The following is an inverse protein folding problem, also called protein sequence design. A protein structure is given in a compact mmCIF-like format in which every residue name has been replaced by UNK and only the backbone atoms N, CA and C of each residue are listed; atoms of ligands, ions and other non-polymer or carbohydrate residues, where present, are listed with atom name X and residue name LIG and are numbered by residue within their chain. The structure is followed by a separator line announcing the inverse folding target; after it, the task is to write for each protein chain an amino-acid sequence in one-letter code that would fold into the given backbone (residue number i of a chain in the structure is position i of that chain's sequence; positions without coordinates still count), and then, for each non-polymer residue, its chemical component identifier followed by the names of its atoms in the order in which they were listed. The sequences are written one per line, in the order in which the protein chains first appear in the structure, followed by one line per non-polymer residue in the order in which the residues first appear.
data_IF_392960453288
#
_entry.id   IF_392960453288
#
_cell.length_a   1.000
_cell.length_b   1.000
_cell.length_c   1.000
_cell.angle_alpha   90.00
_cell.angle_beta   90.00
_cell.angle_gamma   90.00
#
_symmetry.space_group_name_H-M   'P 1'
#
loop_
_entity.id
_entity.type
_entity.pdbx_description
1 polymer ?
#
# COMPACT_ATOMS: atom_id res chain seq x y z
N UNK A 1 31.35 -18.70 44.44
CA UNK A 1 30.60 -18.31 45.07
C UNK A 1 30.25 -17.01 44.17
N UNK A 2 29.55 -17.32 43.13
CA UNK A 2 29.40 -15.88 41.99
C UNK A 2 28.05 -15.82 41.58
N UNK A 3 27.03 -15.26 42.55
CA UNK A 3 25.44 -15.30 42.14
C UNK A 3 25.16 -13.95 42.71
N UNK A 4 25.40 -12.72 42.22
CA UNK A 4 23.91 -11.30 42.75
C UNK A 4 25.04 -10.30 42.46
N UNK A 5 26.13 -10.25 41.50
CA UNK A 5 26.48 -9.22 40.99
C UNK A 5 26.05 -8.86 39.50
N UNK A 6 24.87 -9.38 39.14
CA UNK A 6 24.90 -8.84 37.45
C UNK A 6 22.81 -8.19 37.76
N UNK A 7 22.67 -7.96 38.16
CA UNK A 7 21.35 -7.57 38.43
C UNK A 7 21.38 -5.81 38.49
N UNK A 8 22.55 -5.64 38.85
CA UNK A 8 22.27 -4.09 39.15
C UNK A 8 22.91 -3.10 37.99
N UNK A 9 23.60 -3.74 36.94
CA UNK A 9 24.04 -2.89 35.78
C UNK A 9 22.87 -2.40 34.47
N UNK A 10 21.87 -3.29 34.77
CA UNK A 10 20.59 -3.54 34.04
C UNK A 10 19.70 -2.73 34.00
N UNK A 11 19.79 -1.33 35.18
CA UNK A 11 18.78 -0.31 35.88
C UNK A 11 19.43 0.63 35.54
N UNK A 12 20.31 0.97 34.94
CA UNK A 12 20.80 2.28 34.50
C UNK A 12 21.06 2.38 32.67
N UNK A 13 20.38 1.89 31.68
CA UNK A 13 20.77 1.82 30.82
C UNK A 13 18.40 2.43 30.66
N UNK A 14 17.91 2.41 31.12
CA UNK A 14 16.37 2.90 30.93
C UNK A 14 16.37 4.51 31.03
N UNK A 15 17.52 5.33 30.50
CA UNK A 15 16.49 6.61 29.92
C UNK A 15 15.51 6.31 29.06
N UNK A 16 14.20 6.74 29.66
CA UNK A 16 12.86 6.61 29.22
C UNK A 16 13.45 7.88 27.97
N UNK A 17 13.98 7.87 26.76
CA UNK A 17 13.55 8.86 25.82
C UNK A 17 11.83 8.98 25.88
N UNK A 18 11.31 9.57 26.91
CA UNK A 18 9.85 10.23 26.93
C UNK A 18 10.04 11.54 25.51
N UNK A 19 9.90 10.87 24.20
CA UNK A 19 9.52 11.75 23.16
C UNK A 19 8.22 12.37 23.76
N UNK A 20 8.02 13.48 24.04
CA UNK A 20 7.21 14.61 24.89
C UNK A 20 6.07 14.31 23.61
N UNK A 21 5.13 13.50 23.22
CA UNK A 21 3.99 13.78 22.78
C UNK A 21 3.30 15.18 23.96
N UNK A 22 3.56 15.55 23.53
CA UNK A 22 2.84 17.18 23.27
C UNK A 22 1.79 17.16 22.55
N UNK A 23 0.30 16.61 22.95
CA UNK A 23 -0.73 16.38 22.62
C UNK A 23 -1.34 18.05 23.02
N UNK A 24 -1.51 18.65 21.53
CA UNK A 24 -2.03 19.98 21.74
C UNK A 24 -2.95 20.54 22.73
N UNK A 25 -3.04 20.91 23.96
CA UNK A 25 -4.24 20.95 24.68
C UNK A 25 -5.83 21.26 24.62
N UNK A 26 -6.29 21.43 23.03
CA UNK A 26 -7.27 20.97 22.81
C UNK A 26 -7.42 19.64 22.18
N UNK A 27 -5.85 18.45 22.22
CA UNK A 27 -6.36 17.34 21.10
C UNK A 27 -6.78 17.06 20.11
N UNK A 28 -6.34 18.43 19.32
CA UNK A 28 -6.50 18.55 17.94
C UNK A 28 -7.99 18.59 17.75
N UNK A 29 -8.78 19.23 18.55
CA UNK A 29 -10.54 19.49 18.49
C UNK A 29 -10.48 20.66 17.56
N UNK A 30 -9.65 21.73 17.63
CA UNK A 30 -9.51 23.21 16.91
C UNK A 30 -7.87 23.43 16.66
N UNK A 31 -7.64 22.39 15.71
CA UNK A 31 -6.95 22.91 14.80
C UNK A 31 -6.07 23.85 13.60
N UNK A 32 -7.61 24.38 13.83
CA UNK A 32 -7.22 26.24 12.57
C UNK A 32 -7.02 27.33 13.60
N UNK A 33 -7.67 26.99 15.06
CA UNK A 33 -7.43 28.34 15.79
C UNK A 33 -5.70 28.58 15.97
N UNK A 34 -5.30 27.55 15.95
CA UNK A 34 -3.75 28.25 15.92
C UNK A 34 -2.85 28.38 14.98
N UNK A 35 -3.53 28.14 13.60
CA UNK A 35 -3.36 28.74 12.28
C UNK A 35 -3.02 30.57 11.99
N UNK A 36 -1.62 30.55 12.18
CA UNK A 36 -1.67 32.22 11.72
C UNK A 36 -1.91 32.39 10.54
N UNK A 37 -2.95 32.63 9.94
CA UNK A 37 -3.20 33.13 8.44
C UNK A 37 -1.69 34.25 8.30
N UNK A 38 -1.50 34.04 7.42
CA UNK A 38 -0.48 35.35 6.87
C UNK A 38 -1.53 35.99 5.94
N UNK A 39 -1.65 37.44 6.37
CA UNK A 39 -2.78 38.04 5.26
C UNK A 39 -1.58 39.10 4.29
N UNK A 40 -0.70 38.84 3.81
CA UNK A 40 -0.02 38.97 2.67
C UNK A 40 -0.11 37.75 1.88
N UNK A 41 0.38 36.58 1.89
CA UNK A 41 -0.32 35.60 0.99
C UNK A 41 -1.71 36.10 0.10
N UNK A 42 -1.19 36.42 -0.29
CA UNK A 42 -2.40 36.73 -2.03
C UNK A 42 -2.63 34.94 -2.58
N UNK A 43 -3.65 35.12 -3.31
CA UNK A 43 -4.08 33.65 -3.38
C UNK A 43 -3.16 33.31 -4.30
N UNK A 44 -2.32 33.87 -5.37
CA UNK A 44 -1.38 33.34 -5.93
C UNK A 44 0.35 32.61 -5.20
N UNK A 45 0.45 33.02 -4.06
CA UNK A 45 1.25 32.81 -3.34
C UNK A 45 1.04 31.23 -2.81
N UNK A 46 -0.64 31.12 -2.15
CA UNK A 46 -1.13 29.69 -2.19
C UNK A 46 -1.27 28.49 -3.32
N UNK A 47 -1.65 29.42 -4.30
CA UNK A 47 -1.13 28.82 -5.52
C UNK A 47 -0.14 27.92 -6.44
N UNK A 48 0.88 29.09 -6.08
CA UNK A 48 2.99 28.42 -6.02
C UNK A 48 2.54 26.99 -5.09
N UNK A 49 2.77 27.69 -4.04
CA UNK A 49 3.11 26.68 -3.08
C UNK A 49 2.60 25.03 -3.45
N UNK A 50 1.11 25.12 -3.55
CA UNK A 50 0.78 24.16 -3.78
C UNK A 50 1.17 23.51 -5.32
N UNK A 51 1.29 24.28 -6.35
CA UNK A 51 2.12 23.74 -7.48
C UNK A 51 3.09 23.01 -7.34
N UNK A 52 4.15 24.15 -6.29
CA UNK A 52 5.50 23.66 -6.03
C UNK A 52 5.44 22.13 -5.33
N UNK A 53 4.65 21.95 -4.60
CA UNK A 53 4.64 20.65 -3.58
C UNK A 53 3.86 19.76 -4.65
N UNK A 54 3.18 20.02 -6.16
CA UNK A 54 3.54 19.03 -6.63
C UNK A 54 4.60 18.65 -8.22
N UNK A 55 5.45 19.34 -7.95
CA UNK A 55 6.57 19.68 -8.76
C UNK A 55 7.81 18.51 -7.98
N UNK A 56 6.96 16.74 -8.44
CA UNK A 56 7.75 15.64 -7.69
C UNK A 56 8.88 15.54 -8.84
N UNK A 57 10.16 15.49 -8.56
CA UNK A 57 11.21 15.12 -9.58
C UNK A 57 10.58 13.39 -10.63
N UNK A 58 10.70 14.03 -11.90
CA UNK A 58 9.97 12.73 -13.18
C UNK A 58 11.50 13.15 -14.33
N UNK A 59 12.36 12.67 -14.42
CA UNK A 59 12.94 12.80 -15.72
C UNK A 59 12.26 12.03 -16.81
N UNK A 60 11.65 10.87 -16.52
CA UNK A 60 10.87 10.18 -17.56
C UNK A 60 8.87 10.53 -17.54
N UNK A 61 9.32 11.99 -17.35
CA UNK A 61 7.82 12.52 -17.93
C UNK A 61 6.94 12.19 -18.99
N UNK A 62 7.81 12.13 -20.18
CA UNK A 62 7.48 11.89 -21.54
C UNK A 62 7.13 11.03 -21.40
N UNK A 63 7.61 9.68 -21.03
CA UNK A 63 7.02 8.28 -20.84
C UNK A 63 6.17 8.23 -20.20
N UNK A 64 6.29 8.44 -18.39
CA UNK A 64 5.08 8.31 -17.90
C UNK A 64 3.64 9.16 -17.98
N UNK A 65 3.90 10.01 -18.49
CA UNK A 65 2.36 10.62 -19.11
C UNK A 65 1.86 10.29 -20.39
N UNK A 66 2.65 9.37 -21.44
CA UNK A 66 1.97 8.26 -22.22
C UNK A 66 1.68 7.15 -21.51
N UNK A 67 1.96 6.56 -20.55
CA UNK A 67 1.77 5.50 -20.00
C UNK A 67 0.31 5.96 -18.55
N UNK A 68 -0.05 6.76 -18.74
CA UNK A 68 -0.68 7.59 -17.86
C UNK A 68 -1.83 7.61 -18.74
N UNK A 69 -1.85 7.79 -19.98
CA UNK A 69 -2.98 8.55 -20.66
C UNK A 69 -3.52 6.89 -21.80
N UNK A 70 -2.44 5.91 -21.59
CA UNK A 70 -2.70 4.50 -21.73
C UNK A 70 -3.56 4.00 -20.65
N UNK A 71 -2.70 3.92 -19.71
CA UNK A 71 -3.69 3.44 -18.43
C UNK A 71 -5.03 4.24 -18.12
N UNK A 72 -5.55 5.10 -18.39
CA UNK A 72 -6.64 5.97 -18.76
C UNK A 72 -7.56 5.50 -19.29
N UNK A 73 -7.34 5.24 -20.32
CA UNK A 73 -7.91 4.65 -21.55
C UNK A 73 -7.88 3.29 -21.72
N UNK A 74 -7.19 2.28 -21.22
CA UNK A 74 -7.55 1.21 -21.06
C UNK A 74 -8.08 0.75 -19.86
N UNK A 75 -8.24 1.56 -18.77
CA UNK A 75 -9.54 1.30 -17.59
C UNK A 75 -10.61 2.02 -18.18
N UNK A 76 -10.80 2.82 -18.89
CA UNK A 76 -12.49 2.92 -19.21
C UNK A 76 -12.78 2.35 -20.50
N UNK A 77 -11.92 2.09 -21.44
CA UNK A 77 -12.40 0.80 -22.45
C UNK A 77 -12.68 -0.52 -22.23
N UNK A 78 -11.66 -1.30 -21.04
CA UNK A 78 -10.99 -2.58 -20.45
C UNK A 78 -11.72 -2.64 -19.60
N UNK A 79 -11.48 -2.31 -18.58
CA UNK A 79 -11.21 -2.91 -17.33
C UNK A 79 -12.62 -2.56 -16.71
N UNK A 80 -13.15 -1.32 -16.95
CA UNK A 80 -14.67 -0.54 -15.90
C UNK A 80 -16.00 -1.25 -16.91
N UNK A 81 -15.73 -1.63 -18.35
CA UNK A 81 -16.75 -2.01 -18.56
C UNK A 81 -16.90 -4.13 -18.36
N UNK A 82 -15.71 -4.74 -18.18
CA UNK A 82 -15.40 -6.30 -17.37
C UNK A 82 -15.67 -5.63 -16.25
N UNK A 83 -15.33 -4.96 -15.28
CA UNK A 83 -15.67 -4.64 -13.49
C UNK A 83 -17.29 -5.13 -13.70
N UNK A 84 -17.51 -3.66 -14.37
CA UNK A 84 -19.70 -3.80 -14.36
C UNK A 84 -19.73 -4.95 -14.50
N UNK A 85 -19.25 -5.62 -15.97
CA UNK A 85 -20.03 -6.94 -16.16
C UNK A 85 -19.95 -7.79 -14.91
N UNK A 86 -18.56 -8.26 -14.46
CA UNK A 86 -18.57 -9.19 -13.02
C UNK A 86 -19.55 -8.68 -12.22
N UNK A 87 -19.64 -7.11 -11.72
CA UNK A 87 -20.10 -7.09 -10.77
C UNK A 87 -22.08 -6.97 -10.86
N UNK A 88 -22.60 -7.61 -12.37
CA UNK A 88 -23.99 -7.43 -13.07
C UNK A 88 -24.14 -8.84 -12.77
N UNK A 89 -23.10 -9.75 -13.34
CA UNK A 89 -23.13 -11.40 -13.33
C UNK A 89 -23.09 -12.22 -11.62
N UNK A 90 -21.98 -11.55 -11.19
CA UNK A 90 -21.46 -11.80 -9.71
C UNK A 90 -22.58 -11.90 -8.69
N UNK A 91 -23.17 -12.44 -7.59
CA UNK A 91 -23.53 -12.02 -6.46
C UNK A 91 -22.65 -11.79 -5.39
N UNK A 92 -22.88 -10.75 -4.38
CA UNK A 92 -22.03 -9.97 -3.84
C UNK A 92 -21.57 -10.67 -2.97
N UNK A 93 -21.84 -12.08 -2.14
CA UNK A 93 -21.05 -12.94 -1.17
C UNK A 93 -19.74 -13.43 -2.16
N UNK A 94 -20.24 -13.91 -3.42
CA UNK A 94 -18.96 -14.49 -4.37
C UNK A 94 -17.92 -13.64 -4.36
N UNK A 95 -18.79 -12.05 -4.92
CA UNK A 95 -17.58 -11.07 -5.35
C UNK A 95 -16.58 -10.92 -3.59
N UNK A 96 -17.41 -10.70 -2.70
CA UNK A 96 -16.25 -11.04 -1.75
C UNK A 96 -15.75 -12.16 -0.86
N UNK A 97 -16.15 -13.29 -1.36
CA UNK A 97 -15.18 -14.48 -0.89
C UNK A 97 -13.84 -14.51 -2.25
N UNK A 98 -14.08 -13.94 -3.58
CA UNK A 98 -13.03 -13.46 -4.53
C UNK A 98 -11.93 -12.52 -4.09
N UNK A 99 -12.41 -11.61 -3.38
CA UNK A 99 -11.67 -10.45 -3.09
C UNK A 99 -10.95 -10.83 -1.58
N UNK A 100 -11.70 -11.88 -0.73
CA UNK A 100 -10.76 -12.31 0.51
C UNK A 100 -9.81 -13.63 -0.02
N UNK A 101 -10.26 -14.33 -0.87
CA UNK A 101 -9.36 -15.40 -0.99
C UNK A 101 -8.16 -14.85 -1.65
N UNK A 102 -7.87 -13.88 -2.57
CA UNK A 102 -6.90 -12.93 -2.94
C UNK A 102 -6.05 -12.03 -2.29
N UNK A 103 -6.84 -11.69 -1.18
CA UNK A 103 -6.15 -10.76 -0.38
C UNK A 103 -5.80 -11.58 0.51
N UNK A 104 -5.71 -12.95 1.09
CA UNK A 104 -5.79 -13.74 1.91
C UNK A 104 -4.06 -14.52 1.56
N UNK A 105 -4.12 -15.07 -0.26
CA UNK A 105 -2.73 -14.87 -0.74
C UNK A 105 -1.60 -13.79 -0.62
N UNK A 106 -2.32 -12.34 -0.81
CA UNK A 106 -1.41 -11.31 -0.71
C UNK A 106 -1.02 -11.35 0.84
N UNK A 107 -1.52 -11.70 1.64
CA UNK A 107 -1.00 -11.70 2.95
C UNK A 107 0.05 -12.29 3.57
N UNK A 108 0.52 -13.24 2.46
CA UNK A 108 1.82 -14.10 2.45
C UNK A 108 2.92 -13.35 2.35
N UNK A 109 3.11 -12.61 0.92
CA UNK A 109 4.19 -11.50 1.30
C UNK A 109 4.24 -10.27 1.91
N UNK A 110 3.11 -9.85 2.22
CA UNK A 110 3.02 -8.81 3.32
C UNK A 110 3.40 -9.54 4.82
N UNK A 111 3.03 -11.04 5.16
CA UNK A 111 4.28 -11.17 6.11
C UNK A 111 5.63 -11.26 6.15
N UNK A 112 5.87 -11.70 5.12
CA UNK A 112 7.32 -11.83 4.45
C UNK A 112 8.71 -10.59 5.07
N UNK A 113 7.86 -9.74 4.08
CA UNK A 113 7.82 -8.10 4.01
C UNK A 113 8.34 -7.80 5.57
N UNK A 114 7.05 -7.74 6.12
CA UNK A 114 6.69 -7.31 7.73
C UNK A 114 8.28 -7.94 8.40
N UNK A 115 8.58 -9.47 8.29
CA UNK A 115 9.27 -9.80 8.93
C UNK A 115 10.63 -9.40 8.72
N UNK A 116 11.11 -9.11 7.14
CA UNK A 116 12.19 -8.48 6.78
C UNK A 116 12.51 -6.84 7.51
N UNK A 117 11.52 -6.40 7.48
CA UNK A 117 11.23 -5.27 8.06
C UNK A 117 11.29 -5.19 9.47
N UNK A 118 11.51 -6.16 10.03
CA UNK A 118 11.30 -6.54 12.04
C UNK A 118 10.18 -6.21 12.49
N UNK A 119 9.40 -5.93 11.75
CA UNK A 119 8.07 -5.32 12.62
C UNK A 119 7.14 -6.29 13.02
N UNK A 120 7.28 -6.77 14.40
CA UNK A 120 6.63 -7.70 15.08
C UNK A 120 5.52 -7.71 15.25
N UNK A 121 4.92 -6.32 15.28
CA UNK A 121 3.25 -6.08 15.69
C UNK A 121 2.50 -6.68 14.39
N UNK A 122 2.98 -6.11 13.23
CA UNK A 122 2.55 -6.40 11.80
C UNK A 122 2.07 -7.74 11.51
N UNK A 123 3.68 -8.44 11.64
CA UNK A 123 3.90 -9.81 11.33
C UNK A 123 3.05 -10.95 12.23
N UNK A 124 2.83 -10.40 13.72
CA UNK A 124 2.05 -11.27 14.41
C UNK A 124 0.04 -11.15 13.70
N UNK A 125 -0.05 -9.73 13.67
CA UNK A 125 -1.56 -9.68 13.18
C UNK A 125 -1.72 -10.23 11.65
N UNK A 126 -0.72 -10.08 11.02
CA UNK A 126 -0.68 -10.82 9.47
C UNK A 126 -0.58 -12.38 9.51
N UNK A 127 0.34 -12.64 10.54
CA UNK A 127 -0.01 -14.30 10.92
C UNK A 127 -1.52 -14.52 11.35
N UNK A 128 -1.93 -14.35 11.94
CA UNK A 128 -3.29 -14.38 12.72
C UNK A 128 -3.82 -14.30 11.79
N UNK A 129 -3.93 -13.34 10.66
CA UNK A 129 -5.18 -12.89 9.50
C UNK A 129 -4.85 -14.36 8.32
N UNK A 130 -3.52 -14.90 8.35
CA UNK A 130 -3.78 -16.19 7.49
C UNK A 130 -4.04 -17.33 8.29
N UNK A 131 -3.47 -17.76 9.41
CA UNK A 131 -4.23 -18.57 10.13
C UNK A 131 -5.68 -18.74 10.63
N UNK A 132 -6.33 -17.68 10.78
CA UNK A 132 -7.80 -17.47 10.73
C UNK A 132 -8.66 -17.60 9.39
N UNK A 133 -7.91 -16.82 8.19
CA UNK A 133 -8.83 -16.57 7.02
C UNK A 133 -8.89 -18.23 6.55
N UNK A 134 -7.39 -18.83 6.50
CA UNK A 134 -7.21 -20.09 6.26
C UNK A 134 -7.69 -21.45 6.83
N UNK A 135 -8.14 -21.24 8.17
CA UNK A 135 -8.14 -22.36 8.66
C UNK A 135 -10.53 -21.99 8.84
N UNK A 136 -10.66 -20.98 9.37
CA UNK A 136 -12.06 -20.85 9.57
C UNK A 136 -12.62 -20.33 8.87
N UNK A 137 -11.96 -19.50 7.82
CA UNK A 137 -12.75 -18.80 6.44
C UNK A 137 -12.40 -19.73 5.24
N UNK A 138 -12.04 -20.98 5.57
CA UNK A 138 -12.18 -21.39 4.14
C UNK A 138 -10.89 -21.61 3.22
N UNK A 139 -9.90 -21.71 3.30
CA UNK A 139 -8.76 -20.91 2.67
C UNK A 139 -9.06 -19.85 2.35
N UNK A 140 -9.33 -18.69 3.23
CA UNK A 140 -9.58 -17.33 2.82
C UNK A 140 -10.69 -16.74 1.94
N UNK A 141 -11.47 -17.58 1.86
CA UNK A 141 -12.88 -16.89 1.01
C UNK A 141 -13.89 -16.51 2.08
N UNK A 142 -13.35 -16.95 3.44
CA UNK A 142 -14.37 -15.82 4.42
C UNK A 142 -13.30 -14.83 5.35
N UNK A 143 -13.32 -13.97 5.59
CA UNK A 143 -12.54 -13.19 6.78
C UNK A 143 -12.66 -12.64 7.80
N UNK A 144 -12.35 -14.05 8.94
CA UNK A 144 -13.39 -13.81 10.02
C UNK A 144 -12.09 -13.02 11.20
N UNK A 145 -11.26 -12.79 10.49
CA UNK A 145 -9.77 -11.83 11.14
C UNK A 145 -10.43 -10.70 11.19
N UNK A 146 -10.79 -9.94 10.22
CA UNK A 146 -11.20 -8.76 10.54
C UNK A 146 -12.36 -8.58 11.57
N UNK A 147 -13.73 -9.78 11.25
CA UNK A 147 -14.65 -9.64 12.45
C UNK A 147 -13.70 -9.74 13.86
N UNK A 148 -12.61 -10.43 13.98
CA UNK A 148 -11.83 -10.38 15.02
C UNK A 148 -11.07 -9.05 15.69
N UNK A 149 -11.27 -8.30 14.65
CA UNK A 149 -10.60 -6.57 14.92
C UNK A 149 -8.78 -7.09 14.54
N UNK A 150 -8.57 -7.71 13.72
CA UNK A 150 -7.09 -7.97 13.57
C UNK A 150 -7.13 -6.95 12.03
N UNK A 151 -6.04 -5.38 11.78
CA UNK A 151 -6.31 -4.77 10.75
C UNK A 151 -5.29 -5.64 9.63
N UNK A 152 -5.67 -5.22 8.85
CA UNK A 152 -5.00 -5.48 7.55
C UNK A 152 -3.67 -4.78 7.03
N UNK A 153 -2.69 -5.63 7.19
CA UNK A 153 -1.39 -4.73 6.88
C UNK A 153 -1.10 -4.78 5.42
N UNK A 154 -0.14 -3.68 4.73
CA UNK A 154 0.27 -4.08 3.33
C UNK A 154 1.54 -3.39 3.39
N UNK A 155 2.36 -4.52 3.10
CA UNK A 155 4.06 -4.68 3.01
C UNK A 155 4.28 -5.28 1.74
N UNK A 156 5.55 -4.51 1.14
CA UNK A 156 5.54 -5.15 -0.22
C UNK A 156 7.51 -4.93 -0.22
N UNK A 157 8.00 -5.54 -1.02
CA UNK A 157 9.62 -5.77 -1.24
C UNK A 157 9.99 -4.20 -1.51
N UNK A 158 9.12 -3.19 -2.06
CA UNK A 158 9.49 -1.87 -2.09
C UNK A 158 9.74 -1.12 -1.00
N UNK A 159 8.82 -1.07 -0.03
CA UNK A 159 8.79 -0.70 1.24
C UNK A 159 10.17 -1.34 2.44
N UNK A 160 10.20 -2.65 2.00
CA UNK A 160 11.45 -3.11 2.98
C UNK A 160 13.09 -2.55 2.51
N UNK A 161 13.07 -2.72 1.29
CA UNK A 161 14.20 -1.94 0.41
C UNK A 161 14.23 -0.84 0.78
N UNK A 162 13.06 0.62 0.99
CA UNK A 162 12.73 2.05 1.85
C UNK A 162 13.14 1.54 3.18
N UNK A 163 13.05 0.56 3.90
CA UNK A 163 13.05 0.14 5.11
C UNK A 163 15.18 0.32 5.44
N UNK A 164 15.83 -0.49 4.30
CA UNK A 164 16.84 -0.19 4.48
C UNK A 164 17.82 0.77 3.87
N UNK A 165 16.96 2.03 3.79
CA UNK A 165 17.90 2.97 2.84
C UNK A 165 18.01 2.86 1.07
N UNK A 166 17.40 2.31 0.62
CA UNK A 166 17.25 2.15 -0.22
C UNK A 166 16.44 3.27 -1.06
N UNK A 167 17.14 4.20 -1.97
CA UNK A 167 16.11 5.61 -2.61
C UNK A 167 15.42 5.14 -3.13
N UNK A 168 14.25 5.25 -3.53
CA UNK A 168 13.26 5.52 -4.41
C UNK A 168 13.69 5.40 -5.53
N UNK A 169 14.46 6.36 -6.07
CA UNK A 169 14.88 6.70 -7.26
C UNK A 169 14.09 7.23 -8.42
N UNK A 170 14.14 7.21 -9.70
CA UNK A 170 13.05 7.73 -10.53
C UNK A 170 11.80 7.43 -10.09
N UNK A 171 10.79 8.37 -10.71
CA UNK A 171 9.47 7.88 -10.55
C UNK A 171 8.51 7.27 -11.98
N UNK A 172 8.03 6.35 -12.08
CA UNK A 172 7.98 5.49 -12.89
C UNK A 172 6.48 5.21 -13.26
N UNK A 173 5.24 5.57 -14.45
CA UNK A 173 4.38 4.84 -14.58
C UNK A 173 4.34 3.62 -15.01
N UNK A 174 3.78 2.68 -14.92
CA UNK A 174 3.71 1.33 -15.17
C UNK A 174 2.43 1.14 -15.65
N UNK A 175 2.59 0.14 -17.48
CA UNK A 175 1.54 0.34 -18.00
C UNK A 175 0.51 -1.30 -17.02
N UNK A 176 -0.76 -0.86 -17.18
CA UNK A 176 -1.91 -1.45 -15.91
C UNK A 176 -1.79 -1.31 -14.83
N UNK A 177 -0.39 -1.35 -14.48
CA UNK A 177 -0.12 -1.49 -13.03
C UNK A 177 -0.32 0.00 -12.34
N UNK A 178 0.20 0.98 -12.72
CA UNK A 178 -0.17 1.86 -12.51
C UNK A 178 1.21 3.30 -11.76
N UNK A 179 1.25 4.11 -10.79
CA UNK A 179 2.52 4.54 -10.55
C UNK A 179 3.21 3.67 -9.68
N UNK A 180 4.34 4.06 -10.27
CA UNK A 180 5.44 2.93 -9.31
C UNK A 180 7.01 4.06 -9.37
N UNK A 181 7.72 3.68 -8.64
CA UNK A 181 9.65 4.23 -8.95
C UNK A 181 10.55 3.00 -9.38
N UNK A 182 11.67 3.32 -9.47
CA UNK A 182 12.66 2.48 -9.69
C UNK A 182 13.19 0.92 -8.53
N UNK A 183 12.85 1.59 -7.46
CA UNK A 183 12.97 0.91 -6.29
C UNK A 183 11.63 -0.41 -6.23
N UNK A 184 10.52 0.25 -6.01
CA UNK A 184 9.19 -0.33 -5.50
C UNK A 184 9.10 -0.94 -7.17
N UNK A 185 9.07 -0.40 -8.43
CA UNK A 185 9.39 -1.40 -9.56
C UNK A 185 10.27 -3.12 -9.38
N UNK A 186 11.02 -2.95 -8.76
CA UNK A 186 12.09 -4.08 -8.67
C UNK A 186 11.83 -4.66 -7.56
N UNK A 187 10.97 -3.80 -6.38
CA UNK A 187 9.94 -4.56 -5.47
C UNK A 187 8.70 -5.53 -6.37
N UNK A 188 8.37 -5.08 -6.46
CA UNK A 188 7.32 -5.78 -7.40
C UNK A 188 7.30 -6.77 -8.21
N UNK A 189 8.64 -6.75 -8.58
CA UNK A 189 9.06 -8.30 -9.76
C UNK A 189 9.84 -9.04 -8.50
N UNK A 190 10.45 -8.58 -7.32
CA UNK A 190 10.91 -9.37 -6.17
C UNK A 190 9.35 -10.56 -5.24
N UNK A 191 8.73 -9.70 -5.46
CA UNK A 191 7.18 -10.00 -4.49
C UNK A 191 6.90 -10.85 -5.93
N UNK A 192 6.33 -10.82 -7.08
CA UNK A 192 6.09 -11.26 -7.66
C UNK A 192 7.03 -12.88 -7.85
N UNK A 193 8.18 -12.59 -7.80
CA UNK A 193 9.17 -13.86 -7.64
C UNK A 193 8.75 -15.05 -6.84
N UNK A 194 8.72 -13.63 -5.42
CA UNK A 194 8.78 -15.23 -4.26
C UNK A 194 7.56 -15.83 -4.51
N UNK A 195 6.11 -14.64 -4.49
CA UNK A 195 4.50 -15.23 -4.53
C UNK A 195 4.76 -16.46 -5.65
N UNK A 196 5.80 -16.62 -6.88
CA UNK A 196 5.33 -17.62 -7.48
C UNK A 196 6.03 -18.87 -6.85
N UNK A 197 7.63 -18.59 -6.35
CA UNK A 197 8.12 -19.74 -5.36
C UNK A 197 7.67 -20.47 -4.55
N UNK A 198 6.85 -19.54 -3.67
CA UNK A 198 6.39 -20.12 -2.64
C UNK A 198 4.99 -21.24 -3.09
N UNK A 199 4.37 -20.76 -3.94
CA UNK A 199 2.91 -21.03 -4.19
C UNK A 199 1.98 -21.59 -3.77
N UNK A 200 1.69 -20.29 -2.44
CA UNK A 200 0.31 -20.70 -1.87
C UNK A 200 -0.61 -21.00 -2.21
N UNK A 201 -1.13 -22.26 -1.24
CA UNK A 201 -2.47 -22.33 -1.96
C UNK A 201 -2.63 -23.04 -3.51
N UNK A 202 -1.21 -23.10 -3.94
CA UNK A 202 -0.55 -24.00 -5.88
C UNK A 202 -1.66 -23.22 -6.52
N UNK A 203 -1.79 -21.82 -6.45
CA UNK A 203 -2.32 -20.73 -7.40
C UNK A 203 -1.39 -20.31 -8.29
N UNK A 204 0.11 -20.20 -7.73
CA UNK A 204 0.94 -19.84 -9.17
C UNK A 204 1.01 -20.30 -10.11
N UNK A 205 1.23 -21.99 -9.39
CA UNK A 205 0.92 -23.19 -10.68
C UNK A 205 0.16 -23.46 -11.32
N UNK A 206 -1.27 -23.58 -10.52
CA UNK A 206 -2.38 -23.50 -11.37
C UNK A 206 -2.55 -22.52 -12.28
N UNK A 207 -2.35 -20.78 -12.32
CA UNK A 207 -2.61 -19.66 -12.75
C UNK A 207 -1.45 -19.74 -13.90
N UNK A 208 -0.59 -21.09 -14.07
CA UNK A 208 0.09 -20.95 -15.31
C UNK A 208 -0.48 -21.82 -16.21
N UNK A 209 -1.41 -23.12 -16.10
CA UNK A 209 -2.15 -23.24 -16.95
C UNK A 209 -3.73 -22.66 -17.21
N UNK A 210 -4.14 -21.83 -16.39
CA UNK A 210 -5.14 -21.27 -15.89
C UNK A 210 -5.03 -19.56 -16.50
N UNK A 211 -5.25 -19.02 -17.24
CA UNK A 211 -4.98 -17.76 -17.55
C UNK A 211 -6.34 -16.97 -16.97
N UNK A 212 -7.35 -17.77 -16.71
CA UNK A 212 -8.44 -17.27 -16.34
C UNK A 212 -8.55 -17.10 -15.01
N UNK A 213 -7.40 -17.47 -13.97
CA UNK A 213 -7.50 -17.36 -12.45
C UNK A 213 -6.65 -15.81 -12.41
N UNK A 214 -5.25 -15.45 -13.23
CA UNK A 214 -4.63 -14.31 -13.27
C UNK A 214 -5.64 -13.16 -13.98
N UNK A 215 -6.69 -13.53 -15.07
CA UNK A 215 -7.87 -12.69 -15.43
C UNK A 215 -8.53 -12.02 -14.23
N UNK A 216 -8.94 -13.21 -13.32
CA UNK A 216 -10.25 -12.99 -11.98
C UNK A 216 -9.38 -12.18 -11.14
N UNK A 217 -8.23 -12.56 -11.15
CA UNK A 217 -7.30 -11.32 -9.98
C UNK A 217 -7.03 -10.13 -10.62
N UNK A 218 -6.87 -9.83 -12.02
CA UNK A 218 -6.72 -8.88 -12.12
C UNK A 218 -8.05 -8.22 -11.79
N UNK A 219 -9.20 -8.19 -12.40
CA UNK A 219 -10.73 -7.86 -12.76
C UNK A 219 -10.68 -7.64 -10.94
N UNK A 220 -10.97 -8.86 -10.47
CA UNK A 220 -10.96 -8.15 -8.87
C UNK A 220 -10.19 -7.55 -8.12
N UNK A 221 -8.69 -7.29 -8.52
CA UNK A 221 -7.88 -5.81 -8.23
C UNK A 221 -8.37 -4.81 -8.09
N UNK A 222 -8.97 -4.82 -10.10
CA UNK A 222 -9.36 -3.44 -9.91
C UNK A 222 -11.06 -3.08 -9.72
N UNK A 223 -11.78 -3.84 -9.12
CA UNK A 223 -12.73 -4.14 -8.48
C UNK A 223 -12.72 -3.17 -7.28
N UNK A 224 -11.47 -3.85 -6.26
CA UNK A 224 -11.49 -3.76 -5.53
C UNK A 224 -11.05 -2.03 -5.27
N UNK A 225 -10.00 -1.40 -5.97
CA UNK A 225 -9.45 -0.28 -6.38
C UNK A 225 -10.46 1.25 -6.87
N UNK A 226 -10.46 1.66 -5.48
CA UNK A 226 -11.63 2.84 -5.50
C UNK A 226 -11.21 3.95 -6.68
N UNK A 227 -9.66 3.97 -6.77
CA UNK A 227 -9.50 5.13 -8.04
C UNK A 227 -9.72 4.84 -9.37
N UNK A 228 -9.88 5.97 -9.64
CA UNK A 228 -10.78 6.06 -11.29
C UNK A 228 -9.73 7.39 -11.94
N UNK A 229 -9.39 6.78 -13.29
CA UNK A 229 -8.66 7.99 -14.02
C UNK A 229 -9.46 9.14 -14.23
N UNK A 230 -9.65 9.92 -14.42
CA UNK A 230 -10.20 11.78 -14.36
C UNK A 230 -11.08 11.80 -13.51
N UNK A 231 -11.51 11.56 -12.51
CA UNK A 231 -12.14 11.89 -11.05
C UNK A 231 -11.61 13.25 -10.84
N UNK A 232 -10.71 13.64 -10.55
CA UNK A 232 -10.27 14.71 -9.85
C UNK A 232 -10.87 15.85 -10.86
N UNK A 233 -11.31 16.21 -12.32
CA UNK A 233 -11.60 16.78 -13.09
C UNK A 233 -10.67 17.97 -13.44
N UNK A 234 -9.06 17.44 -13.23
CA UNK A 234 -8.24 18.48 -13.21
C UNK A 234 -7.17 18.38 -14.29
N UNK A 235 -6.96 19.70 -14.92
CA UNK A 235 -5.55 19.16 -16.04
C UNK A 235 -4.05 19.21 -15.26
N UNK A 236 -4.06 18.86 -13.97
CA UNK A 236 -2.78 18.38 -13.45
C UNK A 236 -3.03 17.06 -12.81
N UNK A 237 -3.95 16.10 -12.64
CA UNK A 237 -4.17 14.74 -12.15
C UNK A 237 -3.17 14.03 -12.03
N UNK A 238 -2.20 13.99 -13.10
CA UNK A 238 -1.20 13.26 -13.37
C UNK A 238 -0.19 13.53 -12.29
N UNK A 239 -0.01 14.84 -12.11
CA UNK A 239 1.20 15.29 -10.62
C UNK A 239 0.68 15.07 -9.37
N UNK A 240 -0.59 15.18 -9.25
CA UNK A 240 -1.55 15.08 -8.14
C UNK A 240 -0.99 13.20 -7.98
N UNK A 241 -1.34 12.26 -8.85
CA UNK A 241 -1.30 10.98 -8.92
C UNK A 241 0.02 10.77 -8.32
N UNK A 242 1.60 11.28 -8.97
CA UNK A 242 2.77 11.37 -8.71
C UNK A 242 2.60 11.86 -7.09
N UNK A 243 2.46 12.91 -7.24
CA UNK A 243 2.68 13.69 -5.39
C UNK A 243 2.49 12.23 -4.34
N UNK A 244 0.76 12.25 -4.63
CA UNK A 244 -0.02 11.45 -3.45
C UNK A 244 1.13 9.53 -3.43
N UNK A 245 1.18 9.53 -4.61
CA UNK A 245 1.94 8.12 -4.49
C UNK A 245 3.56 8.41 -3.75
N UNK A 246 3.86 9.66 -4.29
CA UNK A 246 5.48 9.74 -3.66
C UNK A 246 5.61 9.97 -2.18
N UNK A 247 4.50 10.48 -1.39
CA UNK A 247 4.05 10.51 -0.25
C UNK A 247 3.64 9.74 0.51
N UNK A 248 2.62 9.64 -0.21
CA UNK A 248 2.48 7.75 0.64
C UNK A 248 3.61 7.05 0.66
N UNK A 249 4.16 6.63 0.07
CA UNK A 249 5.28 5.95 0.02
C UNK A 249 6.04 6.13 1.15
N UNK A 250 6.46 7.13 1.15
CA UNK A 250 7.06 7.56 1.96
C UNK A 250 6.85 7.59 3.85
N UNK A 251 5.54 7.66 3.74
CA UNK A 251 4.72 7.25 4.82
C UNK A 251 4.70 5.82 5.25
N UNK A 252 4.39 4.85 4.32
CA UNK A 252 4.23 3.61 4.38
C UNK A 252 6.08 3.05 4.94
N UNK A 253 6.75 3.73 4.38
CA UNK A 253 8.27 3.32 4.99
C UNK A 253 8.63 3.43 6.30
N UNK A 254 8.02 4.75 6.84
CA UNK A 254 8.11 5.53 8.29
C UNK A 254 7.90 4.78 8.82
N UNK A 255 6.14 3.86 8.47
CA UNK A 255 5.60 3.00 10.01
C UNK A 255 6.32 2.38 10.33
#
# INVERSE_FOLDING_TARGET
MAKRSFLLALLLASSLAHAERTADPDGFTEPLKELKFNPGLDQREFERSSLDALNVYDPLESWNLRVYQFNYRFDEWVFLPVVHGYRYITPGFLRSGVSNFFSNLGDVPNLLNSLLQLKGQRSMETTGRLLLNTTLGVAGLWDPATMMGLPKQSEDFGQTLGFYGVPAGPYLMLPILGPSNLRDTGGLVADFSVESQINFLNVAEVSGGHPEISALRAVDKRYTTNFRYGQTNSPFEYDKIRYVYTEARKLQIAE
#
